data_IF_174244649628
#
_entry.id   IF_174244649628
#
_cell.length_a   1.000
_cell.length_b   1.000
_cell.length_c   1.000
_cell.angle_alpha   90.00
_cell.angle_beta   90.00
_cell.angle_gamma   90.00
#
_symmetry.space_group_name_H-M   'P 1'
#
loop_
_entity.id
_entity.type
_entity.pdbx_description
1 polymer ?
#
# COMPACT_ATOMS: atom_id res chain seq x y z
N UNK A 1 -2.97 -27.33 12.81
CA UNK A 1 -3.44 -25.78 12.76
C UNK A 1 -2.65 -25.17 11.84
N UNK A 2 -3.24 -23.95 11.37
CA UNK A 2 -2.29 -22.83 10.13
C UNK A 2 -1.77 -21.75 10.98
N UNK A 3 -0.51 -21.33 10.62
CA UNK A 3 -0.10 -20.73 11.16
C UNK A 3 -0.43 -19.01 10.63
N UNK A 4 -0.72 -17.86 11.41
CA UNK A 4 -0.73 -16.45 10.84
C UNK A 4 -0.58 -16.09 9.43
N UNK A 5 0.83 -16.54 9.43
CA UNK A 5 1.27 -15.88 7.85
C UNK A 5 0.17 -17.03 6.71
N UNK A 6 0.37 -18.32 6.99
CA UNK A 6 -0.18 -19.01 6.34
C UNK A 6 -1.65 -18.38 5.71
N UNK A 7 -2.16 -18.56 6.82
CA UNK A 7 -3.78 -17.55 6.93
C UNK A 7 -3.75 -16.33 5.71
N UNK A 8 -3.30 -15.49 6.41
CA UNK A 8 -2.89 -14.68 5.11
C UNK A 8 -2.68 -14.81 3.32
N UNK A 9 -1.44 -15.57 3.62
CA UNK A 9 -1.06 -15.59 2.01
C UNK A 9 -2.19 -16.57 1.31
N UNK A 10 -2.93 -17.49 2.33
CA UNK A 10 -3.84 -18.10 1.53
C UNK A 10 -5.27 -16.97 1.47
N UNK A 11 -5.32 -16.14 2.03
CA UNK A 11 -6.68 -14.84 2.06
C UNK A 11 -6.09 -14.18 0.97
N UNK A 12 -4.98 -13.71 0.75
CA UNK A 12 -4.00 -12.65 0.00
C UNK A 12 -4.61 -13.51 -2.02
N UNK A 13 -4.05 -15.05 -1.82
CA UNK A 13 -4.71 -15.51 -3.31
C UNK A 13 -5.90 -15.63 -3.22
N UNK A 14 -7.06 -15.90 -2.42
CA UNK A 14 -8.63 -15.89 -2.77
C UNK A 14 -8.63 -14.74 -3.35
N UNK A 15 -8.25 -13.59 -2.83
CA UNK A 15 -8.56 -11.75 -3.44
C UNK A 15 -8.10 -11.75 -4.42
N UNK A 16 -6.79 -12.30 -5.01
CA UNK A 16 -6.46 -12.52 -6.14
C UNK A 16 -7.42 -13.26 -7.00
N UNK A 17 -8.36 -14.20 -6.30
CA UNK A 17 -9.23 -14.41 -7.47
C UNK A 17 -10.69 -14.00 -7.33
N UNK A 18 -10.42 -12.87 -6.51
CA UNK A 18 -11.37 -11.79 -6.78
C UNK A 18 -12.88 -12.35 -5.65
N UNK A 19 -12.63 -12.47 -4.27
CA UNK A 19 -12.97 -13.48 -3.85
C UNK A 19 -13.52 -12.56 -2.51
N UNK A 20 -14.49 -11.84 -2.59
CA UNK A 20 -14.58 -10.48 -1.47
C UNK A 20 -14.99 -11.27 0.15
N UNK A 21 -15.41 -11.87 0.16
CA UNK A 21 -15.14 -12.55 1.45
C UNK A 21 -13.60 -12.82 2.26
N UNK A 22 -13.12 -13.07 1.30
CA UNK A 22 -11.79 -13.47 1.13
C UNK A 22 -11.14 -11.84 1.67
N UNK A 23 -11.25 -10.89 0.92
CA UNK A 23 -10.80 -9.32 0.97
C UNK A 23 -11.20 -9.33 2.97
N UNK A 24 -12.56 -9.26 3.14
CA UNK A 24 -13.19 -8.74 4.05
C UNK A 24 -12.06 -9.80 5.23
N UNK A 25 -12.12 -10.96 5.24
CA UNK A 25 -11.37 -11.11 6.51
C UNK A 25 -9.95 -10.64 6.52
N UNK A 26 -9.52 -10.68 4.75
CA UNK A 26 -7.99 -9.83 5.20
C UNK A 26 -7.84 -8.53 5.92
N UNK A 27 -8.65 -7.46 5.86
CA UNK A 27 -8.51 -6.53 6.00
C UNK A 27 -8.89 -6.90 7.88
N UNK A 28 -9.74 -7.50 8.06
CA UNK A 28 -9.96 -7.67 9.67
C UNK A 28 -8.95 -8.18 10.42
N UNK A 29 -8.19 -8.72 9.62
CA UNK A 29 -6.83 -9.78 10.39
C UNK A 29 -5.54 -8.74 9.89
N UNK A 30 -5.73 -7.91 9.39
CA UNK A 30 -4.15 -6.88 9.24
C UNK A 30 -4.60 -5.37 9.39
N UNK A 31 -5.78 -4.89 9.24
CA UNK A 31 -6.06 -3.33 9.20
C UNK A 31 -5.09 -2.64 10.38
N UNK A 32 -5.17 -3.36 11.64
CA UNK A 32 -4.42 -2.68 12.50
C UNK A 32 -3.24 -2.17 12.84
N UNK A 33 -2.26 -3.42 11.63
CA UNK A 33 -1.27 -3.29 11.64
C UNK A 33 -0.92 -2.69 10.80
N UNK A 34 -1.38 -2.65 9.98
CA UNK A 34 -1.38 -1.63 8.26
C UNK A 34 -1.50 -0.22 9.12
N UNK A 35 -2.93 -0.26 9.41
CA UNK A 35 -2.72 1.51 10.31
C UNK A 35 -1.83 1.59 11.01
N UNK A 36 -1.15 1.19 11.87
CA UNK A 36 -0.23 1.44 12.46
C UNK A 36 1.15 2.07 12.01
N UNK A 37 1.72 1.38 10.48
CA UNK A 37 2.12 1.77 9.42
C UNK A 37 2.11 2.69 9.26
N UNK A 38 0.93 3.15 8.87
CA UNK A 38 0.47 4.53 7.91
C UNK A 38 0.24 5.43 8.83
N UNK A 39 -0.29 5.19 10.35
CA UNK A 39 0.32 6.37 11.03
C UNK A 39 2.14 6.66 11.76
N UNK A 40 2.28 5.49 11.54
CA UNK A 40 4.23 5.69 11.71
C UNK A 40 4.33 6.99 11.01
N UNK A 41 4.37 7.14 9.68
CA UNK A 41 4.81 7.40 8.75
C UNK A 41 4.04 8.57 8.36
N UNK A 42 3.00 8.86 8.13
CA UNK A 42 2.04 9.82 8.21
C UNK A 42 1.75 10.75 9.43
N UNK A 43 1.88 10.51 10.44
CA UNK A 43 1.03 11.31 11.49
C UNK A 43 0.87 12.14 12.14
N UNK A 44 -0.61 11.56 11.35
CA UNK A 44 -1.41 11.96 11.81
C UNK A 44 -2.94 11.03 11.47
N UNK A 45 -3.64 10.64 12.37
CA UNK A 45 -4.82 9.84 12.26
C UNK A 45 -5.33 9.78 11.58
N UNK A 46 -6.28 10.76 10.85
CA UNK A 46 -7.07 10.96 9.93
C UNK A 46 -6.61 11.09 8.64
N UNK A 47 -5.09 11.38 8.14
CA UNK A 47 -4.31 10.70 7.42
C UNK A 47 -4.02 9.40 6.99
N UNK A 48 -3.97 8.91 7.99
CA UNK A 48 -3.49 7.41 8.28
C UNK A 48 -4.71 6.64 8.17
N UNK A 49 -6.30 7.12 8.35
CA UNK A 49 -6.82 6.10 8.20
C UNK A 49 -7.48 6.05 6.76
N UNK A 50 -7.49 7.22 5.53
CA UNK A 50 -7.53 7.38 4.50
C UNK A 50 -6.26 6.97 3.57
N UNK A 51 -5.62 6.74 4.47
CA UNK A 51 -4.55 5.63 3.98
C UNK A 51 -4.74 4.39 3.71
N UNK A 52 -4.95 4.29 4.75
CA UNK A 52 -5.60 2.66 4.74
C UNK A 52 -6.34 1.91 3.76
N UNK A 53 -7.30 2.56 3.69
CA UNK A 53 -8.41 2.19 3.13
C UNK A 53 -8.00 2.31 1.43
N UNK A 54 -6.66 3.77 0.70
CA UNK A 54 -6.19 3.71 -0.58
C UNK A 54 -5.27 2.27 -0.47
N UNK A 55 -4.87 1.67 0.39
CA UNK A 55 -3.55 0.45 0.95
C UNK A 55 -5.04 -0.92 0.51
N UNK A 56 -5.83 -0.55 0.82
CA UNK A 56 -6.52 -2.11 0.68
C UNK A 56 -7.26 -2.23 -0.69
N UNK A 57 -7.34 -0.99 -1.21
CA UNK A 57 -7.96 -1.07 -2.75
C UNK A 57 -6.47 -1.41 -3.74
N UNK A 58 -5.36 -1.21 -3.33
CA UNK A 58 -4.14 -1.45 -3.63
C UNK A 58 -4.02 -2.66 -3.64
N UNK A 59 -3.80 -3.39 -2.53
CA UNK A 59 -4.20 -4.89 -2.41
C UNK A 59 -5.21 -5.54 -3.00
N UNK A 60 -6.23 -5.02 -2.92
CA UNK A 60 -7.49 -5.68 -4.17
C UNK A 60 -7.20 -5.45 -5.53
N UNK A 61 -6.33 -4.33 -6.07
CA UNK A 61 -5.65 -4.35 -7.02
C UNK A 61 -4.35 -5.43 -7.64
N UNK A 62 -3.73 -5.85 -7.01
CA UNK A 62 -2.51 -6.36 -6.95
C UNK A 62 -2.08 -7.28 -6.10
N UNK A 63 -3.53 -8.09 -5.95
CA UNK A 63 -3.15 -9.30 -5.06
C UNK A 63 -2.20 -10.70 -5.52
N UNK A 64 -2.55 -10.29 -7.15
CA UNK A 64 -2.35 -11.37 -7.96
C UNK A 64 -0.48 -11.35 -8.24
N UNK A 65 -0.32 -10.12 -8.31
CA UNK A 65 1.13 -10.01 -8.35
C UNK A 65 2.13 -10.11 -6.69
N UNK A 66 1.40 -10.18 -5.67
CA UNK A 66 1.70 -11.23 -4.21
C UNK A 66 1.97 -12.27 -4.53
N UNK A 67 1.20 -12.86 -5.24
CA UNK A 67 1.10 -14.64 -5.69
C UNK A 67 2.51 -14.77 -6.61
N UNK A 68 2.84 -14.29 -7.24
CA UNK A 68 4.62 -14.53 -7.63
C UNK A 68 5.40 -13.68 -7.46
N UNK A 69 4.98 -13.02 -6.22
CA UNK A 69 6.48 -12.61 -5.65
C UNK A 69 7.62 -13.18 -4.57
N UNK A 70 7.01 -14.46 -4.17
CA UNK A 70 7.96 -14.99 -3.57
C UNK A 70 7.75 -14.92 -2.09
N UNK A 71 7.04 -13.10 -1.74
CA UNK A 71 7.66 -12.61 -0.36
C UNK A 71 6.52 -12.98 0.50
N UNK A 72 7.09 -12.85 1.75
CA UNK A 72 6.19 -12.94 3.09
C UNK A 72 5.13 -12.24 2.99
N UNK A 73 3.50 -12.43 3.22
CA UNK A 73 2.68 -11.99 2.97
C UNK A 73 2.54 -10.64 4.09
N UNK A 74 2.76 -10.81 5.10
CA UNK A 74 2.87 -9.98 5.44
C UNK A 74 4.24 -8.65 5.41
N UNK A 75 5.16 -9.10 4.95
CA UNK A 75 6.29 -8.08 4.61
C UNK A 75 5.49 -7.26 2.71
N UNK A 76 4.98 -8.07 2.31
CA UNK A 76 4.08 -7.55 0.91
C UNK A 76 3.29 -6.49 1.31
N UNK A 77 2.25 -6.99 2.41
CA UNK A 77 0.96 -5.86 2.69
C UNK A 77 2.15 -4.49 3.48
N UNK A 78 3.12 -5.10 4.06
CA UNK A 78 3.45 -3.61 4.71
C UNK A 78 4.41 -2.95 3.88
N UNK A 79 4.75 -3.29 2.62
CA UNK A 79 5.71 -2.75 1.51
C UNK A 79 4.76 -1.99 0.49
N UNK A 80 3.26 -2.65 0.90
CA UNK A 80 2.04 -1.63 -0.39
C UNK A 80 2.12 -0.70 0.79
N UNK A 81 1.61 -0.60 2.10
CA UNK A 81 1.20 0.61 3.27
C UNK A 81 1.99 1.22 2.87
N UNK A 82 3.74 1.19 3.39
CA UNK A 82 4.75 2.00 2.72
C UNK A 82 5.17 2.83 1.86
N UNK A 83 4.90 2.02 1.08
CA UNK A 83 5.08 2.72 -0.61
C UNK A 83 3.84 4.12 -1.16
N UNK A 84 2.58 3.40 -0.33
CA UNK A 84 1.12 4.47 -0.49
C UNK A 84 1.78 5.44 0.27
N UNK A 85 1.92 5.51 1.54
CA UNK A 85 2.13 6.88 2.37
C UNK A 85 3.15 7.63 2.00
N UNK A 86 4.22 6.99 1.64
CA UNK A 86 5.59 7.65 0.86
C UNK A 86 5.34 8.14 0.43
N UNK A 87 4.18 8.04 -1.16
CA UNK A 87 3.32 8.97 -1.82
C UNK A 87 2.92 9.81 -1.57
N UNK A 88 2.15 9.89 -0.48
CA UNK A 88 1.31 10.74 -0.03
C UNK A 88 1.88 11.91 0.35
N UNK A 89 3.64 11.21 1.46
CA UNK A 89 4.33 12.70 1.84
C UNK A 89 4.74 13.04 0.75
N UNK A 90 5.09 12.59 -0.28
CA UNK A 90 5.83 12.84 -1.64
C UNK A 90 4.43 14.20 -2.35
N UNK A 91 3.29 13.94 -2.50
CA UNK A 91 2.38 14.77 -2.65
C UNK A 91 2.23 16.18 -1.94
N UNK A 92 2.40 16.20 -0.74
CA UNK A 92 1.56 16.92 0.16
C UNK A 92 2.93 17.76 0.22
N UNK A 93 4.06 17.72 -0.21
CA UNK A 93 5.29 18.52 0.39
C UNK A 93 5.73 19.70 -0.47
N UNK A 94 5.71 20.61 0.22
CA UNK A 94 5.99 21.97 -0.85
C UNK A 94 7.03 21.74 -1.65
N UNK A 95 7.07 23.00 -2.62
CA UNK A 95 7.83 22.54 -3.97
C UNK A 95 9.24 21.98 -3.68
N UNK A 96 9.45 23.27 -2.67
CA UNK A 96 11.41 23.58 -2.16
C UNK A 96 12.02 22.59 -1.86
N UNK A 97 10.96 21.70 -0.50
CA UNK A 97 11.00 20.25 -0.50
C UNK A 97 11.22 19.29 -0.83
N UNK A 98 10.33 19.32 -2.17
CA UNK A 98 10.13 18.19 -3.07
C UNK A 98 11.38 18.18 -4.00
N UNK A 99 11.98 19.02 -3.86
CA UNK A 99 13.68 19.15 -4.95
C UNK A 99 14.41 17.96 -3.73
N UNK A 100 14.50 18.25 -3.02
CA UNK A 100 15.41 17.25 -1.94
C UNK A 100 14.79 16.18 -1.76
N UNK A 101 13.55 15.95 -1.40
CA UNK A 101 12.89 14.58 -1.21
C UNK A 101 12.99 13.51 -3.06
N UNK A 102 12.42 14.77 -3.71
CA UNK A 102 12.50 13.65 -5.18
C UNK A 102 13.85 13.13 -5.11
N UNK A 103 14.70 14.02 -4.91
CA UNK A 103 16.20 13.86 -5.71
C UNK A 103 16.75 11.75 -4.24
N UNK A 104 16.32 12.34 -3.01
CA UNK A 104 16.53 11.05 -2.38
C UNK A 104 15.43 9.94 -2.79
N UNK A 105 14.46 10.10 -3.14
CA UNK A 105 13.16 9.27 -3.87
C UNK A 105 13.66 8.76 -5.04
N UNK A 106 14.06 9.23 -6.09
CA UNK A 106 14.72 8.98 -7.23
C UNK A 106 16.22 7.93 -7.24
N UNK A 107 16.60 7.85 -5.94
CA UNK A 107 17.91 7.21 -5.83
C UNK A 107 17.24 5.76 -4.86
N UNK A 108 16.42 5.80 -4.30
CA UNK A 108 16.17 4.57 -3.78
C UNK A 108 14.90 3.98 -4.37
N UNK A 109 14.03 4.81 -5.43
CA UNK A 109 13.07 4.21 -6.22
C UNK A 109 13.32 3.79 -7.34
N UNK A 110 12.64 3.31 -8.19
CA UNK A 110 13.12 2.61 -9.14
C UNK A 110 11.98 3.42 -10.18
N UNK A 111 11.54 4.27 -9.86
CA UNK A 111 10.54 4.84 -10.32
C UNK A 111 9.61 4.49 -10.82
N UNK A 112 9.28 4.57 -11.39
CA UNK A 112 8.51 4.94 -11.66
C UNK A 112 7.39 4.88 -12.15
N UNK A 113 6.72 4.18 -12.57
CA UNK A 113 6.10 4.14 -13.07
C UNK A 113 5.48 4.43 -12.47
N UNK A 114 5.77 4.60 -12.09
CA UNK A 114 5.22 5.18 -12.23
C UNK A 114 4.74 5.72 -11.93
N UNK A 115 5.18 5.72 -12.15
CA UNK A 115 4.51 6.75 -12.18
C UNK A 115 3.98 7.13 -12.61
N UNK A 116 3.91 6.93 -12.89
CA UNK A 116 3.32 7.46 -13.01
C UNK A 116 2.09 7.91 -13.41
N UNK A 117 2.24 7.37 -13.01
CA UNK A 117 1.65 7.77 -13.13
C UNK A 117 1.26 8.10 -12.75
N UNK A 118 1.10 7.97 -12.19
CA UNK A 118 0.28 8.50 -12.27
C UNK A 118 -0.01 9.24 -12.53
N UNK A 119 -0.12 9.07 -12.36
CA UNK A 119 -0.58 9.51 -12.54
C UNK A 119 -1.04 9.87 -12.24
N UNK A 120 -1.39 9.58 -11.80
CA UNK A 120 -1.57 10.40 -11.56
C UNK A 120 -2.78 10.53 -11.68
N UNK A 121 -2.85 10.36 -11.43
CA UNK A 121 -2.75 10.44 -11.08
C UNK A 121 -3.40 10.71 -10.45
N UNK A 122 -4.12 10.14 -10.57
CA UNK A 122 -4.53 10.44 -10.03
C UNK A 122 -4.77 10.66 -9.52
N UNK A 123 -4.89 10.43 -9.68
CA UNK A 123 -5.48 10.30 -8.96
C UNK A 123 -5.64 10.31 -9.19
N UNK A 124 -6.14 10.30 -9.13
CA UNK A 124 -6.34 10.14 -8.79
C UNK A 124 -6.81 9.70 -8.32
N UNK A 125 -6.89 10.05 -8.46
CA UNK A 125 -7.19 9.56 -7.99
C UNK A 125 -8.06 9.51 -7.97
N UNK A 126 -8.20 9.07 -7.77
CA UNK A 126 -8.22 9.23 -8.07
C UNK A 126 -9.04 9.27 -7.32
N UNK A 127 -9.15 9.41 -7.81
CA UNK A 127 -9.60 9.38 -7.17
C UNK A 127 -10.19 8.94 -7.71
N UNK A 128 -10.53 8.73 -7.99
CA UNK A 128 -10.40 8.23 -8.28
C UNK A 128 -11.00 7.88 -8.02
#
# INVERSE_FOLDING_TARGET
MESPAGDIAALIARVALRDRAAFRDLYVKTSAKLFGVCLRILKDRQEAEEALQEVFVKVWQRADRYVQSGFSPISWLVAVARNHCLDVLRARKPLSEDIHTALDVADAGPGPEQSAGAGRRGARIARL
#
